data_IF_559046926006
#
_entry.id   IF_559046926006
#
_cell.length_a   1.000
_cell.length_b   1.000
_cell.length_c   1.000
_cell.angle_alpha   90.00
_cell.angle_beta   90.00
_cell.angle_gamma   90.00
#
_symmetry.space_group_name_H-M   'P 1'
#
loop_
_entity.id
_entity.type
_entity.pdbx_description
1 polymer ?
#
# COMPACT_ATOMS: atom_id res chain seq x y z
N UNK A 1 -36.85 36.82 -15.60
CA UNK A 1 -38.36 37.68 -14.73
C UNK A 1 -38.03 37.72 -13.88
N UNK A 2 -37.25 37.93 -13.14
CA UNK A 2 -36.84 38.20 -11.30
C UNK A 2 -36.54 39.85 -11.60
N UNK A 3 -36.18 40.28 -12.97
CA UNK A 3 -35.78 41.82 -13.30
C UNK A 3 -36.13 42.85 -12.92
N UNK A 4 -38.16 43.00 -14.08
CA UNK A 4 -38.33 43.72 -13.67
C UNK A 4 -39.49 44.29 -12.87
N UNK A 5 -38.85 44.05 -11.73
CA UNK A 5 -39.88 44.64 -10.22
C UNK A 5 -38.99 45.49 -9.50
N UNK A 6 -37.52 45.84 -9.97
CA UNK A 6 -36.58 46.84 -8.45
C UNK A 6 -36.96 48.18 -8.93
N UNK A 7 -38.30 48.68 -9.37
CA UNK A 7 -38.62 49.96 -9.91
C UNK A 7 -39.17 51.35 -8.60
N UNK A 8 -38.62 50.99 -7.21
CA UNK A 8 -38.95 51.38 -5.69
C UNK A 8 -38.53 51.38 -5.43
N UNK A 9 -36.93 51.69 -4.58
CA UNK A 9 -36.07 51.64 -3.05
C UNK A 9 -35.31 52.84 -3.31
N UNK A 10 -34.79 53.57 -2.19
CA UNK A 10 -34.20 55.13 -2.41
C UNK A 10 -33.36 54.97 -3.48
N UNK A 11 -33.18 56.36 -4.27
CA UNK A 11 -32.41 56.58 -4.67
C UNK A 11 -30.80 56.92 -4.66
N UNK A 12 -30.72 57.12 -3.38
CA UNK A 12 -29.48 57.08 -2.74
C UNK A 12 -28.12 56.37 -2.58
N UNK A 13 -29.15 54.89 -2.03
CA UNK A 13 -28.06 53.87 -1.81
C UNK A 13 -28.17 53.42 -3.13
N UNK A 14 -28.55 53.00 -4.08
CA UNK A 14 -28.54 52.72 -5.47
C UNK A 14 -27.50 53.45 -6.04
N UNK A 15 -27.33 55.04 -6.04
CA UNK A 15 -26.09 55.67 -6.84
C UNK A 15 -25.02 55.41 -6.21
N UNK A 16 -24.88 55.54 -4.76
CA UNK A 16 -23.72 55.59 -3.82
C UNK A 16 -23.03 54.08 -4.80
N UNK A 17 -23.95 52.44 -4.62
CA UNK A 17 -23.40 51.73 -5.18
C UNK A 17 -23.09 51.56 -6.79
N UNK A 18 -23.91 52.27 -7.42
CA UNK A 18 -23.21 52.46 -9.18
C UNK A 18 -22.45 53.20 -8.98
N UNK A 19 -21.75 54.28 -8.76
CA UNK A 19 -20.86 55.07 -8.32
C UNK A 19 -19.47 54.09 -7.95
N UNK A 20 -19.79 53.35 -6.71
CA UNK A 20 -18.53 52.56 -6.16
C UNK A 20 -18.30 51.56 -7.36
N UNK A 21 -19.21 50.90 -8.09
CA UNK A 21 -19.28 49.85 -8.90
C UNK A 21 -18.15 50.43 -10.06
N UNK A 22 -18.38 51.79 -10.64
CA UNK A 22 -17.95 52.30 -11.96
C UNK A 22 -16.78 52.52 -11.50
N UNK A 23 -16.12 53.64 -9.88
CA UNK A 23 -14.94 53.54 -9.83
C UNK A 23 -13.74 52.48 -9.44
N UNK A 24 -14.35 50.97 -8.91
CA UNK A 24 -14.13 49.61 -9.14
C UNK A 24 -13.84 49.12 -9.88
N UNK A 25 -14.47 49.25 -11.35
CA UNK A 25 -14.40 49.35 -12.73
C UNK A 25 -13.16 48.86 -13.17
N UNK A 26 -12.84 50.33 -13.10
CA UNK A 26 -11.22 50.28 -13.65
C UNK A 26 -10.19 49.45 -13.38
N UNK A 27 -10.41 48.96 -12.22
CA UNK A 27 -9.16 47.81 -11.28
C UNK A 27 -9.22 46.83 -10.78
N UNK A 28 -11.02 46.25 -10.97
CA UNK A 28 -11.13 45.06 -10.84
C UNK A 28 -12.96 44.99 -11.24
N UNK A 29 -12.83 44.74 -12.29
CA UNK A 29 -14.24 44.42 -13.47
C UNK A 29 -15.30 43.60 -12.64
N UNK A 30 -14.55 42.13 -12.28
CA UNK A 30 -15.45 41.33 -11.27
C UNK A 30 -16.14 41.89 -10.05
N UNK A 31 -15.18 42.87 -9.30
CA UNK A 31 -15.72 43.13 -8.24
C UNK A 31 -16.56 44.27 -8.26
N UNK A 32 -16.39 44.77 -9.42
CA UNK A 32 -17.63 45.99 -9.78
C UNK A 32 -19.00 44.85 -10.15
N UNK A 33 -18.87 44.36 -10.82
CA UNK A 33 -19.98 43.46 -11.13
C UNK A 33 -21.29 43.03 -9.70
N UNK A 34 -20.26 42.45 -8.95
CA UNK A 34 -20.45 41.78 -7.59
C UNK A 34 -21.22 43.11 -6.84
N UNK A 35 -20.53 44.44 -6.98
CA UNK A 35 -21.15 45.30 -6.66
C UNK A 35 -22.99 45.66 -6.62
N UNK A 36 -22.61 45.43 -8.03
CA UNK A 36 -23.63 46.36 -8.64
C UNK A 36 -24.63 44.99 -8.65
N UNK A 37 -24.57 43.38 -8.23
CA UNK A 37 -25.30 42.84 -7.92
C UNK A 37 -25.76 42.47 -6.47
N UNK A 38 -24.97 42.91 -5.55
CA UNK A 38 -25.76 43.14 -4.76
C UNK A 38 -26.45 44.75 -4.34
N UNK A 39 -25.96 45.31 -4.73
CA UNK A 39 -27.45 46.72 -5.09
C UNK A 39 -28.69 46.22 -5.52
N UNK A 40 -28.77 45.49 -6.69
CA UNK A 40 -29.37 44.88 -6.82
C UNK A 40 -30.57 43.70 -6.23
N UNK A 41 -30.01 42.71 -5.18
CA UNK A 41 -30.31 42.42 -4.64
C UNK A 41 -30.78 43.02 -3.09
N UNK A 42 -30.28 43.52 -2.74
CA UNK A 42 -30.74 44.44 -1.37
C UNK A 42 -31.68 45.56 -1.94
N UNK A 43 -31.74 45.71 -3.06
CA UNK A 43 -32.76 46.58 -3.58
C UNK A 43 -34.62 45.34 -3.67
N UNK A 44 -33.79 43.83 -4.24
CA UNK A 44 -35.36 42.63 -4.32
C UNK A 44 -35.26 42.39 -2.97
N UNK A 45 -34.76 42.47 -2.13
CA UNK A 45 -34.85 42.15 -0.41
C UNK A 45 -34.63 42.80 0.68
N UNK A 46 -35.81 43.88 0.73
CA UNK A 46 -35.07 45.10 1.85
C UNK A 46 -35.02 44.62 2.89
N UNK A 47 -35.84 43.52 3.33
CA UNK A 47 -35.58 43.23 5.40
C UNK A 47 -33.70 42.54 5.42
N UNK A 48 -32.75 42.37 4.14
CA UNK A 48 -31.96 41.71 4.60
C UNK A 48 -30.74 42.98 4.94
N UNK A 49 -30.72 43.29 6.25
CA UNK A 49 -30.05 44.58 6.72
C UNK A 49 -28.53 44.40 6.48
N UNK A 50 -27.81 43.01 6.47
CA UNK A 50 -26.48 42.82 6.52
C UNK A 50 -25.61 42.79 5.18
N UNK A 51 -25.36 43.58 4.79
CA UNK A 51 -24.35 43.84 3.37
C UNK A 51 -23.40 42.78 2.94
N UNK A 52 -22.89 42.60 4.74
CA UNK A 52 -21.78 41.25 5.08
C UNK A 52 -22.66 39.81 4.20
N UNK A 53 -23.72 39.29 4.89
CA UNK A 53 -24.47 38.31 4.79
C UNK A 53 -24.51 38.09 3.71
N UNK A 54 -25.25 39.18 2.80
CA UNK A 54 -25.26 39.47 1.37
C UNK A 54 -24.00 38.88 0.53
N UNK A 55 -22.88 39.70 0.83
CA UNK A 55 -21.34 39.33 0.60
C UNK A 55 -21.23 38.15 0.46
N UNK A 56 -21.51 37.41 1.91
CA UNK A 56 -21.08 35.80 1.96
C UNK A 56 -21.97 35.04 1.34
N UNK A 57 -23.17 35.15 0.90
CA UNK A 57 -24.34 34.48 0.60
C UNK A 57 -23.86 34.56 -0.75
N UNK A 58 -23.17 35.11 -1.73
CA UNK A 58 -22.87 35.62 -2.71
C UNK A 58 -21.79 34.97 -2.87
N UNK A 59 -20.48 34.99 -2.17
CA UNK A 59 -19.42 34.41 -2.61
C UNK A 59 -19.69 32.85 -2.52
N UNK A 60 -20.58 32.48 -1.61
CA UNK A 60 -21.08 31.15 -1.25
C UNK A 60 -21.71 30.09 -2.63
N UNK A 61 -22.85 31.37 -3.40
CA UNK A 61 -23.58 30.68 -4.39
C UNK A 61 -22.31 30.77 -5.53
N UNK A 62 -21.50 31.98 -5.26
CA UNK A 62 -20.08 31.88 -6.60
C UNK A 62 -19.16 30.40 -6.24
N UNK A 63 -18.72 30.25 -5.17
CA UNK A 63 -18.16 29.04 -4.69
C UNK A 63 -18.96 27.76 -5.68
N UNK A 64 -20.23 27.72 -4.89
CA UNK A 64 -21.28 26.29 -5.27
C UNK A 64 -20.92 26.58 -7.34
N UNK A 65 -21.67 27.20 -7.48
CA UNK A 65 -21.25 27.50 -9.18
C UNK A 65 -20.22 27.01 -9.59
N UNK A 66 -18.88 27.16 -9.23
CA UNK A 66 -17.46 27.10 -9.91
C UNK A 66 -17.48 25.62 -9.00
N UNK A 67 -17.69 25.11 -8.01
CA UNK A 67 -17.84 23.69 -8.02
C UNK A 67 -18.72 22.93 -9.01
N UNK A 68 -19.68 23.06 -9.23
CA UNK A 68 -20.83 22.75 -9.82
C UNK A 68 -20.00 22.52 -11.41
N UNK A 69 -19.34 23.41 -11.74
CA UNK A 69 -18.81 23.50 -13.19
C UNK A 69 -17.75 22.35 -13.11
N UNK A 70 -16.95 22.91 -12.28
CA UNK A 70 -15.75 21.68 -12.15
C UNK A 70 -15.81 20.34 -11.70
N UNK A 71 -17.35 19.99 -11.38
CA UNK A 71 -17.66 18.40 -11.36
C UNK A 71 -17.95 18.28 -12.37
N UNK A 72 -18.86 18.91 -13.27
CA UNK A 72 -19.48 18.59 -14.94
C UNK A 72 -17.91 18.38 -15.81
N UNK A 73 -17.04 19.63 -15.48
CA UNK A 73 -16.03 19.37 -16.47
C UNK A 73 -15.80 18.07 -16.35
N UNK A 74 -14.89 17.89 -15.30
CA UNK A 74 -14.66 16.16 -14.87
C UNK A 74 -15.31 15.40 -15.16
N UNK A 75 -16.54 15.30 -14.93
CA UNK A 75 -17.08 14.14 -15.11
C UNK A 75 -17.13 13.99 -16.72
N UNK A 76 -17.58 14.81 -17.34
CA UNK A 76 -17.36 14.56 -18.81
C UNK A 76 -15.79 14.20 -19.26
N UNK A 77 -14.88 14.87 -18.83
CA UNK A 77 -13.46 13.95 -18.88
C UNK A 77 -13.12 12.69 -18.52
N UNK A 78 -13.92 12.43 -17.37
CA UNK A 78 -13.72 10.85 -16.69
C UNK A 78 -14.80 10.02 -17.64
N UNK A 79 -15.72 10.81 -17.84
CA UNK A 79 -16.99 9.53 -19.09
C UNK A 79 -16.39 8.88 -20.26
N UNK A 80 -15.60 10.30 -20.55
CA UNK A 80 -14.52 9.98 -22.17
C UNK A 80 -13.54 8.93 -21.54
N UNK A 81 -12.89 9.23 -21.09
CA UNK A 81 -11.80 7.84 -20.23
C UNK A 81 -12.64 6.39 -20.29
N UNK A 82 -14.18 6.36 -19.36
CA UNK A 82 -14.68 5.40 -19.35
C UNK A 82 -15.31 4.57 -20.73
N UNK A 83 -15.33 4.77 -21.86
CA UNK A 83 -15.83 4.61 -23.01
C UNK A 83 -14.31 3.68 -23.57
N UNK A 84 -13.13 3.69 -23.04
CA UNK A 84 -12.29 3.11 -23.54
C UNK A 84 -11.99 1.62 -22.86
N UNK A 85 -11.37 0.75 -24.01
CA UNK A 85 -10.81 -0.20 -24.05
C UNK A 85 -9.08 -0.15 -23.56
N UNK A 86 -8.53 0.71 -23.74
CA UNK A 86 -7.63 1.24 -23.11
C UNK A 86 -7.26 2.89 -23.17
N UNK A 87 -6.44 3.08 -22.09
CA UNK A 87 -6.03 4.43 -21.58
C UNK A 87 -4.24 4.69 -22.41
N UNK A 88 -4.27 5.95 -22.44
CA UNK A 88 -3.07 6.33 -22.54
C UNK A 88 -2.10 7.09 -21.28
N UNK A 89 -0.86 7.05 -20.89
CA UNK A 89 -0.58 7.49 -19.64
C UNK A 89 -0.98 8.75 -19.45
N UNK A 90 -0.77 9.66 -20.68
CA UNK A 90 -0.87 11.14 -20.74
C UNK A 90 -2.62 11.62 -20.12
N UNK A 91 -3.52 10.48 -20.95
CA UNK A 91 -4.85 10.60 -20.71
C UNK A 91 -5.42 10.37 -19.22
N UNK A 92 -4.49 8.96 -18.56
CA UNK A 92 -4.66 9.24 -16.94
C UNK A 92 -4.02 9.61 -16.14
N UNK A 93 -3.24 10.34 -16.82
CA UNK A 93 -2.47 11.85 -15.37
C UNK A 93 -3.56 12.98 -15.85
N UNK A 94 -4.06 13.36 -17.05
CA UNK A 94 -5.48 14.23 -17.38
C UNK A 94 -6.33 14.24 -16.65
N UNK A 95 -6.81 13.02 -16.42
CA UNK A 95 -7.79 12.50 -16.14
C UNK A 95 -7.88 12.68 -14.13
N UNK A 96 -7.12 12.32 -13.67
CA UNK A 96 -6.16 12.46 -12.13
C UNK A 96 -5.77 13.93 -11.73
N UNK A 97 -5.34 14.59 -12.73
CA UNK A 97 -5.44 16.01 -12.41
C UNK A 97 -6.53 16.93 -12.54
N UNK A 98 -7.76 16.62 -13.50
CA UNK A 98 -9.01 16.68 -13.45
C UNK A 98 -9.75 17.08 -11.90
N UNK A 99 -10.13 15.45 -11.45
CA UNK A 99 -10.28 15.22 -10.43
C UNK A 99 -9.78 15.88 -9.13
N UNK A 100 -8.20 16.45 -9.19
CA UNK A 100 -7.42 17.06 -8.06
C UNK A 100 -7.68 18.55 -8.33
N UNK A 101 -7.90 19.15 -9.48
CA UNK A 101 -8.69 20.52 -9.84
C UNK A 101 -10.13 20.37 -9.16
N UNK A 102 -11.07 19.81 -9.69
CA UNK A 102 -12.03 19.62 -8.96
C UNK A 102 -12.27 19.13 -7.60
N UNK A 103 -11.52 18.61 -6.90
CA UNK A 103 -11.23 18.69 -5.34
C UNK A 103 -11.30 20.10 -4.62
N UNK A 104 -9.93 20.59 -5.39
CA UNK A 104 -9.09 21.99 -5.21
C UNK A 104 -10.20 23.29 -5.44
N UNK A 105 -11.45 22.76 -6.02
CA UNK A 105 -12.35 23.94 -6.16
C UNK A 105 -13.65 23.52 -5.23
N UNK A 106 -13.84 22.47 -4.13
CA UNK A 106 -14.77 22.21 -3.22
C UNK A 106 -15.47 21.51 -4.07
N UNK A 107 -15.31 20.79 -4.87
CA UNK A 107 -16.21 19.58 -5.16
C UNK A 107 -16.04 18.10 -4.03
N UNK A 108 -17.44 17.98 -3.49
CA UNK A 108 -17.45 16.94 -2.26
C UNK A 108 -16.24 15.35 -2.89
N UNK A 109 -14.96 14.98 -2.64
CA UNK A 109 -14.23 13.97 -3.13
C UNK A 109 -15.45 12.32 -3.46
N UNK A 110 -16.37 12.56 -2.50
CA UNK A 110 -17.11 11.14 -2.39
C UNK A 110 -17.86 11.11 -3.87
N UNK A 111 -18.08 12.26 -4.34
CA UNK A 111 -18.75 12.32 -5.35
C UNK A 111 -17.86 12.16 -6.52
N UNK A 112 -17.21 12.61 -6.69
CA UNK A 112 -15.78 11.64 -7.28
C UNK A 112 -15.20 10.74 -7.40
N UNK A 113 -15.15 9.66 -6.31
CA UNK A 113 -14.80 8.88 -5.50
C UNK A 113 -15.57 7.28 -6.89
N UNK A 114 -15.94 7.31 -7.01
CA UNK A 114 -16.60 6.50 -7.91
C UNK A 114 -16.02 6.40 -9.21
N UNK A 115 -15.67 7.62 -9.42
CA UNK A 115 -14.99 7.68 -11.24
C UNK A 115 -13.63 7.65 -10.95
N UNK A 116 -13.24 8.33 -9.87
CA UNK A 116 -11.80 8.47 -9.87
C UNK A 116 -11.27 6.57 -9.46
N UNK A 117 -12.51 5.96 -8.73
CA UNK A 117 -11.63 4.11 -8.64
C UNK A 117 -12.06 3.82 -10.00
N UNK A 118 -12.88 3.99 -10.85
CA UNK A 118 -13.05 3.47 -12.23
C UNK A 118 -11.86 3.76 -12.97
N UNK A 119 -11.07 5.23 -13.27
CA UNK A 119 -9.84 5.67 -13.87
C UNK A 119 -8.84 4.77 -13.01
N UNK A 120 -9.12 4.64 -12.14
CA UNK A 120 -7.82 4.09 -11.42
C UNK A 120 -7.70 2.34 -11.74
N UNK A 121 -9.08 2.01 -12.25
CA UNK A 121 -8.79 -0.02 -12.36
C UNK A 121 -8.92 0.42 -13.52
N UNK A 122 -8.91 0.71 -15.40
CA UNK A 122 -8.70 1.23 -15.98
C UNK A 122 -6.95 1.09 -16.22
N UNK A 123 -6.53 2.33 -15.51
CA UNK A 123 -5.00 2.61 -15.24
C UNK A 123 -4.46 1.14 -14.66
N UNK A 124 -5.18 0.62 -14.03
CA UNK A 124 -4.33 -0.61 -13.35
C UNK A 124 -4.38 -1.62 -14.55
N UNK A 125 -5.68 -1.71 -15.02
CA UNK A 125 -5.81 -3.16 -15.86
C UNK A 125 -4.59 -2.44 -16.65
N UNK A 126 -4.32 -1.83 -17.76
CA UNK A 126 -3.50 -1.36 -18.75
C UNK A 126 -1.98 -1.46 -17.87
N UNK A 127 -1.46 -0.77 -17.05
CA UNK A 127 -0.70 -0.98 -16.08
C UNK A 127 0.20 -2.68 -16.40
N UNK A 128 -1.12 -3.55 -15.94
CA UNK A 128 -0.77 -5.18 -15.38
C UNK A 128 -0.71 -5.27 -16.80
N UNK A 129 -1.65 -5.19 -17.93
CA UNK A 129 -1.07 -5.65 -19.18
C UNK A 129 0.31 -5.40 -19.80
N UNK A 130 0.60 -4.20 -19.73
CA UNK A 130 1.80 -3.88 -20.43
C UNK A 130 3.04 -4.33 -19.66
N UNK A 131 3.35 -4.39 -17.78
CA UNK A 131 4.40 -4.88 -17.55
C UNK A 131 4.17 -6.42 -17.14
N UNK A 132 3.27 -7.21 -16.89
CA UNK A 132 2.81 -8.01 -16.58
C UNK A 132 3.40 -9.36 -17.36
N UNK A 133 3.28 -8.99 -18.74
CA UNK A 133 3.71 -9.53 -19.71
C UNK A 133 5.16 -9.91 -19.48
N UNK A 134 5.97 -8.73 -19.72
CA UNK A 134 7.43 -8.78 -19.75
C UNK A 134 8.07 -9.54 -18.42
N UNK A 135 7.28 -9.19 -17.09
CA UNK A 135 7.83 -9.58 -15.95
C UNK A 135 7.58 -11.30 -16.10
N UNK A 136 6.49 -11.78 -16.73
CA UNK A 136 6.15 -13.22 -16.59
C UNK A 136 7.12 -13.33 -17.48
N UNK A 137 7.28 -12.73 -18.55
CA UNK A 137 8.46 -14.00 -19.24
C UNK A 137 9.76 -13.74 -18.79
N UNK A 138 10.32 -13.00 -17.69
CA UNK A 138 11.11 -13.22 -16.82
C UNK A 138 11.31 -13.64 -15.83
N UNK A 139 9.82 -13.85 -14.76
CA UNK A 139 9.93 -15.24 -14.30
C UNK A 139 10.10 -16.68 -14.69
N UNK A 140 9.46 -16.60 -15.95
CA UNK A 140 9.59 -18.05 -16.59
C UNK A 140 11.27 -18.66 -17.11
N UNK A 141 11.80 -16.84 -17.62
CA UNK A 141 13.10 -17.30 -17.82
C UNK A 141 14.02 -17.23 -16.34
N UNK A 142 13.71 -17.56 -15.20
CA UNK A 142 14.39 -17.63 -13.28
C UNK A 142 13.88 -18.76 -13.25
N UNK A 143 12.63 -19.22 -13.60
CA UNK A 143 11.72 -20.44 -13.13
C UNK A 143 12.00 -21.60 -14.04
N UNK A 144 12.48 -21.27 -15.20
CA UNK A 144 12.32 -22.16 -16.61
C UNK A 144 12.62 -23.69 -16.09
N UNK A 145 13.53 -24.46 -16.10
CA UNK A 145 13.66 -25.69 -16.09
C UNK A 145 14.10 -26.58 -14.68
N UNK A 146 13.71 -25.11 -13.76
CA UNK A 146 13.63 -25.45 -12.55
C UNK A 146 12.65 -24.98 -11.60
N UNK A 147 11.88 -24.95 -12.23
CA UNK A 147 9.68 -25.25 -11.84
C UNK A 147 9.55 -26.65 -11.07
N UNK A 148 9.73 -27.34 -11.99
CA UNK A 148 10.14 -29.08 -11.70
C UNK A 148 10.82 -29.23 -10.51
N UNK A 149 11.75 -28.76 -10.55
CA UNK A 149 13.03 -28.90 -9.28
C UNK A 149 12.46 -28.09 -8.29
N UNK A 150 11.95 -26.87 -7.90
CA UNK A 150 11.35 -26.10 -6.36
C UNK A 150 9.89 -27.17 -6.33
N UNK A 151 9.08 -27.32 -7.32
CA UNK A 151 8.11 -28.38 -6.90
C UNK A 151 8.90 -29.34 -6.11
N UNK A 152 9.75 -30.05 -6.79
CA UNK A 152 9.61 -31.64 -6.44
C UNK A 152 11.28 -31.44 -4.73
N UNK A 153 11.48 -30.02 -4.99
CA UNK A 153 12.42 -29.85 -3.98
C UNK A 153 11.38 -29.58 -2.15
N UNK A 154 9.96 -28.92 -2.68
CA UNK A 154 8.71 -29.39 -1.10
C UNK A 154 9.12 -30.64 -1.12
N UNK A 155 8.76 -31.62 -2.04
CA UNK A 155 8.49 -33.37 -1.59
C UNK A 155 9.86 -33.63 -0.89
N UNK A 156 10.83 -33.52 -1.87
CA UNK A 156 12.67 -34.17 -1.23
C UNK A 156 12.45 -33.43 0.54
N UNK A 157 12.45 -31.65 0.38
CA UNK A 157 12.24 -31.39 1.92
C UNK A 157 11.41 -32.20 2.96
N UNK A 158 10.24 -32.41 2.39
CA UNK A 158 9.57 -33.62 3.47
C UNK A 158 9.80 -35.16 3.66
N UNK A 159 10.11 -35.62 2.58
CA UNK A 159 10.86 -36.97 2.54
C UNK A 159 12.61 -36.76 3.03
N UNK A 160 13.07 -36.07 3.26
CA UNK A 160 14.44 -35.80 3.45
C UNK A 160 14.13 -35.50 5.35
N UNK A 161 13.25 -34.94 5.68
CA UNK A 161 12.60 -34.59 7.06
C UNK A 161 12.28 -35.89 7.96
N UNK A 162 11.52 -36.41 6.93
CA UNK A 162 10.68 -38.11 7.43
C UNK A 162 12.06 -39.03 7.92
N UNK A 163 12.41 -38.91 6.87
CA UNK A 163 13.77 -39.67 6.42
C UNK A 163 14.40 -39.43 8.06
N UNK A 164 14.99 -38.83 8.31
CA UNK A 164 15.32 -37.83 9.60
C UNK A 164 14.53 -38.13 10.91
N UNK A 165 13.45 -38.33 10.81
CA UNK A 165 12.50 -38.43 11.79
C UNK A 165 12.97 -40.35 11.74
N UNK A 166 12.74 -41.08 10.85
CA UNK A 166 12.60 -42.69 10.93
C UNK A 166 13.64 -43.08 11.38
N UNK A 167 15.06 -42.40 10.99
CA UNK A 167 16.53 -42.65 11.52
C UNK A 167 16.18 -42.93 13.23
N UNK A 168 15.77 -41.40 13.74
CA UNK A 168 15.54 -41.68 15.43
C UNK A 168 14.78 -42.39 15.91
N UNK A 169 13.71 -42.74 15.57
CA UNK A 169 13.03 -44.03 15.54
C UNK A 169 11.63 -43.41 15.62
N UNK A 170 11.19 -43.06 14.55
CA UNK A 170 10.03 -41.92 14.66
C UNK A 170 9.90 -40.66 15.02
N UNK A 171 8.90 -39.92 15.13
CA UNK A 171 8.28 -38.70 16.04
C UNK A 171 8.75 -38.54 17.18
N UNK A 172 8.60 -39.23 18.04
CA UNK A 172 8.77 -39.59 19.36
C UNK A 172 10.77 -39.45 19.87
N UNK A 173 11.67 -40.35 19.23
CA UNK A 173 12.86 -40.48 19.08
C UNK A 173 13.61 -39.51 18.85
N UNK A 174 13.56 -38.71 17.71
CA UNK A 174 13.48 -37.23 16.71
C UNK A 174 13.15 -36.58 17.88
N UNK A 175 12.10 -36.20 18.82
CA UNK A 175 11.93 -35.33 19.77
C UNK A 175 12.85 -35.61 20.91
N UNK A 176 13.17 -37.07 20.64
CA UNK A 176 14.02 -37.43 22.29
C UNK A 176 15.56 -36.97 21.93
N UNK A 177 15.83 -37.00 20.60
CA UNK A 177 16.95 -36.73 20.38
C UNK A 177 17.23 -35.14 19.96
N UNK A 178 16.45 -34.54 19.80
CA UNK A 178 16.07 -33.05 19.51
C UNK A 178 16.38 -32.20 21.09
N UNK A 179 15.10 -32.51 22.45
CA UNK A 179 15.79 -32.51 23.42
C UNK A 179 17.20 -32.80 24.37
N UNK A 180 17.69 -33.78 23.62
CA UNK A 180 19.26 -34.36 24.34
C UNK A 180 20.01 -33.65 23.43
N UNK A 181 19.69 -32.99 22.06
CA UNK A 181 20.99 -31.85 21.59
C UNK A 181 20.94 -30.27 22.37
N UNK A 182 19.76 -30.16 23.34
CA UNK A 182 19.39 -28.78 24.27
C UNK A 182 20.23 -29.19 25.58
N UNK A 183 20.04 -30.01 25.91
CA UNK A 183 20.99 -30.37 27.33
C UNK A 183 22.40 -29.60 27.66
N UNK A 184 23.07 -30.07 26.78
CA UNK A 184 24.35 -29.22 26.60
C UNK A 184 24.06 -28.05 26.94
N UNK A 185 22.87 -27.23 26.57
CA UNK A 185 22.47 -25.57 27.65
C UNK A 185 22.12 -25.79 28.70
N UNK A 186 22.52 -25.95 30.17
CA UNK A 186 21.38 -26.32 31.09
C UNK A 186 20.58 -24.96 31.47
N UNK A 187 19.24 -24.99 31.43
CA UNK A 187 18.72 -24.24 32.20
C UNK A 187 17.66 -23.33 31.51
N UNK A 188 17.54 -23.40 30.12
CA UNK A 188 17.24 -22.54 29.48
C UNK A 188 15.49 -22.16 28.26
N UNK A 189 15.47 -23.95 28.07
CA UNK A 189 14.79 -24.42 27.26
C UNK A 189 13.20 -24.34 28.16
N UNK A 190 12.91 -25.07 29.35
CA UNK A 190 11.75 -25.59 29.60
C UNK A 190 10.83 -23.65 29.89
N UNK A 191 11.30 -23.03 29.85
CA UNK A 191 10.43 -21.91 30.29
C UNK A 191 10.16 -20.84 28.73
N UNK A 192 10.79 -21.53 27.82
CA UNK A 192 10.25 -21.07 26.47
C UNK A 192 8.95 -21.18 26.26
N UNK A 193 7.80 -20.80 25.45
CA UNK A 193 7.30 -20.63 25.04
C UNK A 193 7.19 -21.82 23.67
N UNK A 194 5.51 -22.57 24.24
CA UNK A 194 6.10 -23.95 23.06
C UNK A 194 5.66 -23.22 21.59
N UNK A 195 5.56 -22.47 21.04
CA UNK A 195 5.49 -21.94 19.61
C UNK A 195 7.22 -21.94 19.50
N UNK A 196 8.39 -21.47 19.96
CA UNK A 196 9.20 -21.43 20.25
C UNK A 196 10.00 -22.60 20.26
N UNK A 197 9.90 -23.80 20.97
CA UNK A 197 10.38 -24.87 21.16
C UNK A 197 10.30 -25.68 19.55
N UNK A 198 8.89 -25.46 19.34
CA UNK A 198 8.46 -26.08 17.83
C UNK A 198 8.88 -25.65 17.01
N UNK A 199 9.55 -24.31 16.55
CA UNK A 199 10.24 -23.46 15.95
C UNK A 199 11.65 -24.44 16.19
N UNK A 200 12.03 -24.16 17.45
CA UNK A 200 13.91 -24.74 17.43
C UNK A 200 13.60 -25.92 16.93
N UNK A 201 12.79 -27.35 17.30
CA UNK A 201 12.78 -28.67 16.39
C UNK A 201 12.49 -28.48 15.30
N UNK A 202 11.65 -27.66 14.58
CA UNK A 202 11.59 -27.58 12.81
C UNK A 202 12.68 -27.33 12.34
N UNK A 203 13.91 -26.51 13.15
CA UNK A 203 15.09 -25.93 12.66
C UNK A 203 16.15 -27.11 12.81
N UNK A 204 16.04 -27.62 13.91
CA UNK A 204 16.98 -28.66 14.50
C UNK A 204 16.60 -29.99 13.45
N UNK A 205 15.36 -30.55 12.90
CA UNK A 205 14.95 -31.24 11.88
C UNK A 205 15.66 -30.84 10.37
N UNK A 206 16.04 -29.77 9.96
CA UNK A 206 16.31 -29.14 9.08
C UNK A 206 17.73 -29.23 8.70
N UNK A 207 18.62 -28.60 9.96
CA UNK A 207 20.02 -28.62 9.97
C UNK A 207 20.36 -30.62 9.78
N UNK A 208 19.40 -31.13 10.34
CA UNK A 208 19.76 -32.89 10.64
C UNK A 208 20.17 -33.65 8.92
N UNK A 209 18.36 -32.72 8.54
CA UNK A 209 18.47 -33.30 7.06
C UNK A 209 19.44 -32.50 6.07
N UNK A 210 19.54 -31.42 6.26
CA UNK A 210 20.91 -30.94 5.48
C UNK A 210 22.72 -31.75 5.62
N UNK A 211 22.50 -32.42 6.95
CA UNK A 211 23.67 -32.99 7.16
C UNK A 211 24.10 -34.20 6.26
N UNK A 212 22.84 -34.59 6.43
CA UNK A 212 22.81 -36.14 6.56
C UNK A 212 22.18 -36.48 5.00
N UNK A 213 21.77 -35.63 4.18
CA UNK A 213 20.98 -35.73 3.09
C UNK A 213 21.52 -34.95 1.72
N UNK A 214 22.44 -35.80 0.53
CA UNK A 214 23.05 -35.24 0.09
C UNK A 214 21.91 -34.10 -1.18
N UNK A 215 21.23 -34.96 -1.67
CA UNK A 215 19.39 -34.41 -2.37
C UNK A 215 19.01 -33.01 -1.23
N UNK A 216 18.90 -33.34 -0.25
CA UNK A 216 18.60 -32.33 0.27
C UNK A 216 19.30 -31.06 0.74
N UNK A 217 20.42 -31.37 0.57
CA UNK A 217 21.63 -30.00 0.51
C UNK A 217 21.20 -29.45 -1.15
N UNK A 218 21.54 -30.34 -1.62
CA UNK A 218 21.78 -29.74 -3.46
C UNK A 218 20.40 -29.06 -3.59
N UNK A 219 19.15 -29.24 -3.33
CA UNK A 219 18.48 -28.87 -3.04
C UNK A 219 17.67 -27.33 -2.38
N UNK A 220 18.33 -27.90 -1.54
CA UNK A 220 18.03 -25.83 -0.97
C UNK A 220 19.51 -25.28 -1.25
N UNK A 221 20.71 -25.45 -2.04
CA UNK A 221 21.16 -24.78 -2.64
C UNK A 221 21.09 -24.41 -4.14
N UNK A 222 19.94 -25.38 -4.92
CA UNK A 222 19.21 -24.55 -5.83
C UNK A 222 18.47 -23.45 -5.60
N UNK A 223 17.37 -23.83 -4.40
CA UNK A 223 16.39 -23.05 -3.87
C UNK A 223 16.62 -21.12 -3.47
N UNK A 224 18.30 -21.62 -2.74
CA UNK A 224 18.64 -20.60 -2.41
C UNK A 224 19.15 -19.77 -3.67
N UNK A 225 19.73 -20.40 -4.78
CA UNK A 225 20.50 -19.70 -5.91
C UNK A 225 19.30 -19.19 -6.75
N UNK A 226 18.02 -19.74 -7.06
CA UNK A 226 16.96 -18.99 -7.68
C UNK A 226 16.22 -18.09 -6.78
N UNK A 227 15.97 -18.12 -5.86
CA UNK A 227 15.37 -17.22 -4.18
C UNK A 227 16.35 -15.61 -5.00
N UNK A 228 17.88 -16.00 -4.71
CA UNK A 228 18.81 -14.65 -4.94
C UNK A 228 18.55 -14.16 -6.54
N UNK A 229 18.58 -14.61 -7.41
CA UNK A 229 18.40 -14.33 -8.20
C UNK A 229 16.64 -13.44 -8.42
N UNK A 230 15.97 -13.95 -7.61
CA UNK A 230 14.24 -13.11 -7.93
C UNK A 230 14.55 -12.00 -7.16
N UNK A 231 16.08 -12.36 -5.95
CA UNK A 231 15.75 -10.74 -5.45
C UNK A 231 16.50 -9.72 -6.33
N UNK A 232 18.13 -10.42 -6.97
CA UNK A 232 18.99 -9.29 -7.58
C UNK A 232 17.70 -8.64 -9.10
N UNK A 233 16.65 -9.47 -9.61
CA UNK A 233 15.37 -9.27 -10.82
C UNK A 233 15.08 -8.08 -9.88
N UNK A 234 14.36 -8.32 -8.77
CA UNK A 234 13.32 -7.54 -7.93
C UNK A 234 14.23 -5.97 -7.73
N UNK A 235 15.88 -5.73 -7.38
CA UNK A 235 16.28 -4.86 -7.11
C UNK A 235 16.43 -4.17 -8.82
N UNK A 236 16.95 -5.23 -9.66
CA UNK A 236 17.00 -4.95 -11.12
C UNK A 236 16.02 -4.08 -11.77
N UNK A 237 14.16 -4.66 -11.38
CA UNK A 237 13.29 -3.95 -11.70
C UNK A 237 13.45 -2.27 -11.24
N UNK A 238 13.57 -2.35 -9.97
CA UNK A 238 13.70 -0.91 -9.39
C UNK A 238 14.64 0.03 -9.76
N UNK A 239 16.12 -0.84 -10.41
CA UNK A 239 17.23 0.42 -10.97
C UNK A 239 17.78 0.95 -10.08
N UNK A 240 18.18 0.68 -8.42
CA UNK A 240 18.85 1.46 -7.85
C UNK A 240 19.86 0.49 -6.99
N UNK A 241 21.03 0.95 -7.16
CA UNK A 241 22.13 0.30 -6.75
C UNK A 241 22.33 0.51 -5.05
N UNK A 242 23.17 -0.33 -4.28
CA UNK A 242 23.49 -0.14 -2.86
C UNK A 242 24.07 1.21 -2.70
N UNK A 243 24.31 2.16 -2.98
CA UNK A 243 24.40 3.52 -2.87
C UNK A 243 23.08 4.29 -2.80
N UNK A 244 22.27 3.81 -4.10
CA UNK A 244 21.33 4.51 -3.52
C UNK A 244 19.93 4.20 -2.69
N UNK A 245 20.12 2.82 -2.39
CA UNK A 245 19.75 2.43 -1.37
C UNK A 245 19.30 2.99 -0.12
N UNK A 246 21.04 3.53 0.22
CA UNK A 246 21.29 3.84 1.07
C UNK A 246 21.05 5.39 1.70
N UNK A 247 20.68 5.58 0.47
CA UNK A 247 20.64 7.78 0.07
C UNK A 247 19.49 7.64 0.69
N UNK A 248 18.73 6.68 0.05
CA UNK A 248 16.78 6.50 -0.02
C UNK A 248 16.63 6.22 1.10
N UNK A 249 17.23 5.22 2.21
CA UNK A 249 16.98 5.00 3.64
C UNK A 249 17.26 6.08 4.78
N UNK A 250 18.12 6.68 4.42
CA UNK A 250 18.38 7.59 5.21
C UNK A 250 17.66 8.95 4.97
N UNK A 251 17.31 9.26 3.56
CA UNK A 251 16.36 9.75 3.22
C UNK A 251 15.04 9.86 3.59
N UNK A 252 14.59 8.92 4.00
CA UNK A 252 13.36 8.30 3.62
C UNK A 252 12.70 7.86 5.36
N UNK A 253 13.64 6.90 5.76
CA UNK A 253 13.61 6.25 7.17
C UNK A 253 14.02 7.44 7.71
N UNK A 254 13.16 7.90 8.49
CA UNK A 254 14.23 9.09 9.21
C UNK A 254 14.78 8.40 10.47
N UNK A 255 16.06 8.70 10.96
CA UNK A 255 16.99 8.61 11.26
C UNK A 255 16.87 9.30 12.82
N UNK A 256 15.40 10.21 13.44
CA UNK A 256 15.48 10.54 15.04
C UNK A 256 15.94 9.46 15.60
N UNK A 257 16.80 10.22 16.79
CA UNK A 257 17.18 9.65 17.91
C UNK A 257 16.29 8.23 18.55
N UNK A 258 14.97 8.25 18.16
CA UNK A 258 14.04 7.18 18.34
C UNK A 258 14.18 5.85 18.05
N UNK A 259 15.08 5.80 16.94
CA UNK A 259 15.17 4.33 16.18
C UNK A 259 15.80 3.69 16.46
N UNK A 260 17.11 3.93 17.59
CA UNK A 260 17.70 3.49 18.61
C UNK A 260 17.31 2.71 19.71
N UNK A 261 15.89 3.15 20.19
CA UNK A 261 14.97 2.53 21.01
C UNK A 261 14.36 1.34 20.30
N UNK A 262 14.43 0.86 18.76
CA UNK A 262 13.26 -0.13 18.65
C UNK A 262 14.09 -1.33 18.85
N UNK A 263 15.83 -0.96 18.26
CA UNK A 263 16.45 -2.50 17.67
C UNK A 263 16.82 -2.75 19.41
N UNK A 264 17.14 -2.28 20.14
CA UNK A 264 17.24 -3.03 21.48
C UNK A 264 16.31 -3.77 21.91
N UNK A 265 15.07 -3.59 21.62
CA UNK A 265 13.53 -4.56 21.72
C UNK A 265 13.32 -5.55 20.91
N UNK A 266 13.98 -5.51 19.77
CA UNK A 266 13.94 -6.66 18.66
C UNK A 266 14.44 -7.76 17.98
N UNK A 267 15.63 -7.77 19.01
CA UNK A 267 17.21 -8.15 18.27
C UNK A 267 17.50 -7.94 17.37
N UNK A 268 17.50 -6.83 16.95
CA UNK A 268 18.47 -6.31 16.01
C UNK A 268 19.49 -5.48 16.30
N UNK A 269 20.67 -6.32 15.85
CA UNK A 269 21.70 -4.93 15.75
C UNK A 269 21.89 -3.80 14.96
N UNK A 270 22.18 -2.72 14.96
CA UNK A 270 21.90 -1.36 14.60
C UNK A 270 22.65 -1.84 13.31
N UNK A 271 23.30 -2.28 12.76
CA UNK A 271 24.24 -2.49 11.41
C UNK A 271 23.40 -3.89 10.60
N UNK A 272 22.62 -4.73 11.41
CA UNK A 272 21.45 -5.36 10.82
C UNK A 272 20.62 -4.76 10.33
N UNK A 273 19.63 -3.91 11.43
CA UNK A 273 18.86 -3.31 10.40
C UNK A 273 19.20 -2.14 9.51
N UNK A 274 20.23 -1.34 9.23
CA UNK A 274 20.88 -0.54 8.30
C UNK A 274 20.70 -1.15 7.25
N UNK A 275 21.58 -2.38 7.28
CA UNK A 275 21.83 -3.62 5.89
C UNK A 275 20.41 -4.27 5.14
N UNK A 276 19.49 -4.30 6.29
CA UNK A 276 18.33 -4.61 5.66
C UNK A 276 17.22 -3.60 5.01
N UNK A 277 16.80 -2.13 5.60
CA UNK A 277 16.36 -1.07 4.87
C UNK A 277 17.06 -0.50 4.07
N UNK A 278 18.62 -0.66 3.56
CA UNK A 278 19.19 -0.33 2.53
C UNK A 278 18.76 -1.72 1.54
N UNK A 279 18.66 -2.33 2.12
CA UNK A 279 18.41 -3.81 0.52
C UNK A 279 16.68 -3.56 0.40
N UNK A 280 15.70 -3.34 1.29
CA UNK A 280 14.73 -2.81 1.12
C UNK A 280 14.33 -2.14 0.26
N UNK A 281 15.49 -0.80 0.38
CA UNK A 281 15.04 0.35 -0.77
C UNK A 281 15.97 0.34 -2.09
N UNK A 282 17.09 -0.59 -1.91
CA UNK A 282 16.94 -1.18 -3.69
C UNK A 282 15.82 -1.92 -4.22
N UNK A 283 15.00 -2.74 -3.01
CA UNK A 283 14.17 -3.16 -3.89
C UNK A 283 12.60 -2.11 -4.15
N UNK A 284 12.35 -1.35 -2.79
CA UNK A 284 11.08 -0.48 -3.15
C UNK A 284 11.50 0.90 -3.91
N UNK A 285 12.41 1.69 -3.97
CA UNK A 285 12.76 2.83 -3.49
C UNK A 285 12.07 3.51 -4.93
N UNK A 286 11.85 2.93 -6.07
CA UNK A 286 11.05 3.61 -6.91
C UNK A 286 9.71 3.61 -6.77
N UNK A 287 9.05 2.68 -6.26
CA UNK A 287 7.82 2.75 -5.69
C UNK A 287 7.02 3.76 -5.05
N UNK A 288 8.25 4.86 -4.60
CA UNK A 288 8.23 5.60 -3.52
C UNK A 288 7.54 7.23 -3.89
N UNK A 289 6.42 8.00 -4.32
CA UNK A 289 6.35 9.18 -4.58
C UNK A 289 7.60 10.31 -3.93
N UNK A 290 7.37 11.10 -5.12
CA UNK A 290 8.67 12.07 -4.51
C UNK A 290 7.85 12.52 -3.21
N UNK A 291 8.05 13.25 -2.27
CA UNK A 291 7.60 13.62 -1.23
C UNK A 291 6.96 12.74 0.34
N UNK A 292 6.85 11.42 -0.24
CA UNK A 292 6.28 10.36 0.35
C UNK A 292 7.51 10.27 1.63
N UNK A 293 7.14 10.34 2.82
CA UNK A 293 7.94 10.34 4.12
C UNK A 293 7.25 8.57 4.56
N UNK A 294 8.28 7.62 5.08
CA UNK A 294 7.75 6.31 5.80
C UNK A 294 8.80 6.39 6.85
N UNK A 295 7.97 6.78 7.91
CA UNK A 295 8.42 6.94 9.37
C UNK A 295 8.42 5.40 9.92
N UNK A 296 9.31 4.84 10.55
CA UNK A 296 9.55 3.87 11.05
C UNK A 296 9.78 3.96 12.48
N UNK A 297 9.25 3.04 13.07
CA UNK A 297 9.54 4.03 14.81
C UNK A 297 9.28 2.54 15.65
N UNK A 298 8.79 2.83 16.87
CA UNK A 298 8.04 2.28 17.70
C UNK A 298 6.45 2.66 18.10
N UNK A 299 5.97 1.71 19.06
CA UNK A 299 4.53 2.57 19.23
C UNK A 299 4.99 3.89 20.06
N UNK A 300 5.67 4.62 20.64
CA UNK A 300 5.39 5.51 21.25
C UNK A 300 6.41 6.48 20.33
N UNK A 301 6.97 6.33 19.70
CA UNK A 301 7.35 7.25 18.52
C UNK A 301 5.78 7.49 17.53
N UNK A 302 5.32 6.54 17.24
CA UNK A 302 4.33 6.40 15.84
C UNK A 302 3.03 7.58 16.97
N UNK A 303 3.14 7.26 18.50
CA UNK A 303 1.56 8.05 19.26
C UNK A 303 2.32 9.16 19.22
N UNK A 304 3.27 9.60 19.56
CA UNK A 304 4.12 11.00 19.55
C UNK A 304 3.90 11.81 18.12
N UNK A 305 4.34 11.38 17.27
CA UNK A 305 4.61 11.89 15.87
C UNK A 305 3.07 11.95 15.54
N UNK A 306 1.96 10.92 15.52
CA UNK A 306 0.53 11.32 14.91
C UNK A 306 -0.13 11.71 15.85
N UNK A 307 0.45 11.76 17.05
CA UNK A 307 -0.81 12.30 18.17
C UNK A 307 -2.02 11.03 18.49
N UNK A 308 -2.00 10.06 17.87
CA UNK A 308 -3.08 8.99 18.38
C UNK A 308 -2.68 8.00 19.63
N UNK A 309 -3.53 7.45 20.06
CA UNK A 309 -2.88 6.47 21.02
C UNK A 309 -3.36 5.11 20.90
N UNK A 310 -2.72 3.95 20.52
CA UNK A 310 -2.66 2.67 20.56
C UNK A 310 -3.42 1.89 21.22
N UNK A 311 -4.67 1.08 20.86
CA UNK A 311 -5.56 0.28 22.31
C UNK A 311 -4.66 -1.12 21.62
N UNK A 312 -3.59 -1.59 20.57
CA UNK A 312 -3.72 -2.89 20.59
C UNK A 312 -2.23 -3.02 21.53
N UNK A 313 -2.56 -4.23 21.96
CA UNK A 313 -1.12 -5.27 22.77
C UNK A 313 -0.47 -6.42 21.74
N UNK A 314 -0.75 -5.83 20.58
CA UNK A 314 -0.19 -6.83 19.36
C UNK A 314 1.15 -6.45 18.46
N UNK A 315 1.53 -4.84 18.50
CA UNK A 315 2.60 -4.53 18.86
C UNK A 315 3.26 -4.25 17.23
N UNK A 316 2.61 -4.38 16.04
CA UNK A 316 2.65 -4.01 15.08
C UNK A 316 1.35 -2.97 14.45
N UNK A 317 1.61 -2.19 13.60
CA UNK A 317 0.51 -1.13 13.18
C UNK A 317 1.37 -0.71 12.21
N UNK A 318 0.48 -0.68 10.92
CA UNK A 318 0.73 0.11 9.95
C UNK A 318 -0.53 1.25 9.74
N UNK A 319 0.49 2.26 9.84
CA UNK A 319 -1.15 3.76 9.51
C UNK A 319 -0.42 4.76 8.42
N UNK A 320 -1.37 5.36 7.80
CA UNK A 320 -1.47 6.76 7.05
C UNK A 320 -1.97 8.18 7.96
N UNK A 321 -1.01 9.06 7.65
CA UNK A 321 -1.51 10.41 8.00
C UNK A 321 -2.83 10.82 6.98
N UNK A 322 -3.94 11.13 7.70
CA UNK A 322 -4.65 11.43 7.26
C UNK A 322 -6.11 11.04 7.68
N UNK A 323 -6.63 12.45 8.32
CA UNK A 323 -8.20 12.20 8.18
C UNK A 323 -8.85 13.42 7.30
N UNK A 324 -8.41 13.56 6.26
CA UNK A 324 -8.48 13.93 4.43
C UNK A 324 -9.01 12.89 3.54
N UNK A 325 -10.70 12.88 3.67
CA UNK A 325 -11.30 12.10 2.65
C UNK A 325 -10.65 12.75 0.96
N UNK A 326 -10.01 11.65 0.37
CA UNK A 326 -9.49 12.21 -0.82
C UNK A 326 -8.45 10.14 -0.78
N UNK A 327 -8.46 10.17 -2.29
CA UNK A 327 -7.87 8.57 -2.58
C UNK A 327 -6.40 9.98 -3.00
N UNK A 328 -5.37 9.37 -3.19
CA UNK A 328 -4.11 9.87 -3.33
C UNK A 328 -3.60 10.92 -1.84
N UNK A 329 -4.02 11.31 -1.16
CA UNK A 329 -3.64 12.67 -0.25
C UNK A 329 -2.61 11.84 0.82
N UNK A 330 -2.27 10.76 0.61
CA UNK A 330 -2.03 10.40 1.94
C UNK A 330 -0.04 10.55 1.58
N UNK A 331 0.38 12.24 2.36
CA UNK A 331 2.01 12.25 2.08
C UNK A 331 2.05 12.08 3.01
N UNK A 332 2.10 11.52 4.60
CA UNK A 332 3.14 10.67 4.97
C UNK A 332 2.41 8.99 5.45
N UNK A 333 3.17 8.00 5.88
CA UNK A 333 2.90 6.78 6.08
C UNK A 333 4.11 6.38 7.74
N UNK A 334 3.08 6.03 8.51
CA UNK A 334 4.04 5.60 9.51
C UNK A 334 4.06 4.19 9.74
N UNK A 335 4.96 3.30 9.85
CA UNK A 335 5.42 1.51 10.11
C UNK A 335 5.56 1.70 11.96
N UNK A 336 5.12 1.29 12.49
CA UNK A 336 5.18 1.11 13.71
C UNK A 336 5.73 -0.89 13.78
N UNK A 337 6.68 -0.35 14.17
CA UNK A 337 7.43 -1.78 14.71
C UNK A 337 7.49 -2.33 16.48
N UNK A 338 7.05 -3.38 16.40
CA UNK A 338 7.05 -3.51 18.02
C UNK A 338 7.31 -4.94 18.43
N UNK A 339 7.84 -5.36 19.32
CA UNK A 339 8.66 -6.46 19.58
C UNK A 339 9.71 -7.12 18.91
N UNK A 340 9.74 -8.62 18.38
CA UNK A 340 10.60 -9.15 18.11
C UNK A 340 10.02 -8.82 16.52
N UNK A 341 10.70 -8.15 15.66
CA UNK A 341 10.78 -7.92 14.48
C UNK A 341 11.90 -8.90 13.48
N UNK A 342 11.31 -8.97 12.07
CA UNK A 342 12.18 -9.62 11.49
C UNK A 342 12.03 -9.18 10.18
N UNK A 343 13.09 -9.11 9.60
CA UNK A 343 13.67 -8.47 7.78
C UNK A 343 12.17 -9.11 6.88
N UNK A 344 11.33 -9.96 7.33
CA UNK A 344 10.23 -10.60 7.18
C UNK A 344 8.85 -8.96 6.99
N UNK A 345 8.76 -9.29 8.67
CA UNK A 345 7.51 -8.12 8.84
C UNK A 345 7.80 -6.53 8.68
N UNK A 346 9.26 -6.36 8.32
CA UNK A 346 9.23 -5.07 7.75
C UNK A 346 8.77 -4.68 6.41
N UNK A 347 9.83 -6.09 5.21
CA UNK A 347 9.42 -5.96 4.22
C UNK A 347 7.43 -5.93 3.52
N UNK A 348 6.89 -6.67 4.71
CA UNK A 348 5.67 -6.69 4.60
C UNK A 348 5.03 -5.56 4.70
N UNK A 349 5.01 -4.79 5.91
CA UNK A 349 4.84 -3.44 6.51
C UNK A 349 4.87 -2.32 5.37
N UNK A 350 6.08 -2.24 4.70
CA UNK A 350 6.71 -1.69 3.76
C UNK A 350 5.34 -1.57 2.01
N UNK A 351 5.11 -3.11 2.40
CA UNK A 351 4.26 -3.11 1.31
C UNK A 351 2.62 -2.25 1.39
N UNK A 352 2.14 -2.86 2.51
CA UNK A 352 1.06 -2.00 3.20
C UNK A 352 1.42 -0.05 2.86
N UNK A 353 2.73 0.26 2.89
CA UNK A 353 3.37 1.79 2.94
C UNK A 353 3.29 1.85 1.22
N UNK A 354 4.07 0.93 0.74
CA UNK A 354 3.90 1.67 -0.84
C UNK A 354 2.20 1.62 -1.70
N UNK A 355 1.36 0.57 -1.00
CA UNK A 355 0.19 0.81 -1.79
C UNK A 355 -0.66 1.98 -1.23
N UNK A 356 -0.60 2.84 0.17
CA UNK A 356 -1.17 3.70 0.98
C UNK A 356 -0.99 4.56 0.31
N UNK A 357 0.45 5.22 -0.39
CA UNK A 357 1.15 6.68 -1.06
C UNK A 357 1.07 6.35 -2.18
N UNK A 358 1.27 5.15 -3.32
CA UNK A 358 1.40 4.79 -4.36
C UNK A 358 -0.13 4.35 -5.17
N UNK A 359 -0.93 5.21 -5.47
CA UNK A 359 -2.25 4.79 -5.97
C UNK A 359 -1.78 4.28 -7.37
N UNK A 360 -0.89 4.02 -8.21
CA UNK A 360 -0.97 3.71 -9.08
C UNK A 360 -0.45 2.03 -8.81
N UNK A 361 0.33 2.06 -8.22
CA UNK A 361 0.84 0.63 -7.52
C UNK A 361 -0.48 -0.23 -7.39
N UNK A 362 -1.22 0.64 -5.97
CA UNK A 362 -2.60 -0.27 -5.44
C UNK A 362 -3.51 -0.26 -6.46
N UNK A 363 -3.50 0.13 -7.21
CA UNK A 363 -4.80 0.55 -8.64
C UNK A 363 -4.21 -1.07 -8.97
N UNK A 364 -3.10 -1.16 -9.84
CA UNK A 364 -2.18 -2.70 -10.28
C UNK A 364 -2.53 -3.98 -9.44
N UNK A 365 -2.74 -3.52 -8.39
CA UNK A 365 -2.43 -4.99 -7.33
C UNK A 365 -4.03 -5.02 -6.99
N UNK A 366 -4.68 -4.03 -6.99
CA UNK A 366 -6.33 -4.58 -6.65
C UNK A 366 -7.03 -5.03 -7.96
N UNK A 367 -6.78 -4.59 -9.39
CA UNK A 367 -7.27 -5.07 -10.58
C UNK A 367 -6.59 -6.83 -10.75
N UNK A 368 -5.86 -6.77 -10.34
CA UNK A 368 -5.04 -8.08 -10.67
C UNK A 368 -5.71 -9.38 -9.48
N UNK A 369 -6.00 -9.31 -7.77
CA UNK A 369 -6.57 -9.59 -7.16
C UNK A 369 -7.57 -10.19 -8.01
N UNK A 370 -8.59 -8.85 -8.17
CA UNK A 370 -9.97 -8.71 -8.83
C UNK A 370 -10.09 -9.56 -9.93
N UNK A 371 -8.87 -9.68 -10.87
CA UNK A 371 -9.45 -10.53 -11.99
C UNK A 371 -8.77 -11.96 -11.73
N UNK A 372 -7.55 -12.16 -10.36
CA UNK A 372 -7.77 -13.80 -9.93
C UNK A 372 -8.78 -14.46 -9.45
N UNK A 373 -9.28 -13.30 -8.58
CA UNK A 373 -10.63 -13.86 -7.46
C UNK A 373 -12.19 -14.10 -7.72
N UNK A 374 -11.84 -13.62 -9.40
CA UNK A 374 -13.43 -13.08 -10.34
C UNK A 374 -13.80 -14.99 -10.05
N UNK A 375 -15.44 -15.31 -10.11
CA UNK A 375 -16.09 -16.30 -9.67
C UNK A 375 -15.94 -16.77 -9.03
N UNK A 376 -15.25 -17.04 -8.06
CA UNK A 376 -14.84 -17.64 -6.93
C UNK A 376 -15.20 -17.06 -5.77
N UNK A 377 -15.61 -18.14 -4.79
CA UNK A 377 -16.10 -18.12 -3.69
C UNK A 377 -15.76 -17.73 -2.60
N UNK A 378 -15.74 -16.47 -1.73
CA UNK A 378 -14.74 -16.48 -0.37
C UNK A 378 -15.15 -17.66 0.76
N UNK A 379 -14.25 -17.98 1.47
CA UNK A 379 -13.89 -18.09 2.52
C UNK A 379 -13.97 -17.67 3.96
N UNK A 380 -13.66 -18.77 5.15
CA UNK A 380 -13.63 -17.55 6.41
C UNK A 380 -11.86 -17.92 6.05
N UNK A 381 -10.75 -17.08 6.43
CA UNK A 381 -9.18 -17.40 6.51
C UNK A 381 -9.20 -18.34 7.55
N UNK A 382 -9.92 -18.52 8.94
CA UNK A 382 -9.44 -19.57 9.56
C UNK A 382 -9.54 -20.88 9.28
N UNK A 383 -10.85 -21.43 8.37
CA UNK A 383 -10.95 -22.34 7.43
C UNK A 383 -10.18 -22.85 6.61
N UNK A 384 -9.53 -21.48 5.76
CA UNK A 384 -8.35 -21.59 4.47
C UNK A 384 -7.25 -22.20 5.17
N UNK A 385 -7.03 -21.24 6.48
CA UNK A 385 -5.67 -21.67 6.88
C UNK A 385 -5.49 -22.96 8.07
N UNK A 386 -6.09 -23.05 8.87
CA UNK A 386 -6.36 -23.74 10.07
C UNK A 386 -6.03 -23.21 11.19
N UNK A 387 -5.62 -21.42 11.09
CA UNK A 387 -5.29 -20.96 11.91
C UNK A 387 -6.38 -20.22 13.39
N UNK A 388 -6.46 -20.65 14.27
CA UNK A 388 -7.73 -20.34 14.89
C UNK A 388 -7.47 -18.84 15.33
N UNK A 389 -6.19 -18.16 15.47
CA UNK A 389 -6.16 -16.73 15.62
C UNK A 389 -6.62 -15.45 15.44
N UNK A 390 -7.08 -15.69 13.64
CA UNK A 390 -7.94 -15.51 12.80
C UNK A 390 -9.88 -15.32 13.26
N UNK A 391 -9.93 -14.28 13.15
CA UNK A 391 -11.50 -13.64 13.33
C UNK A 391 -12.21 -14.29 12.29
N UNK A 392 -13.31 -14.70 12.94
CA UNK A 392 -14.53 -15.05 11.83
C UNK A 392 -15.08 -14.88 10.87
N UNK A 393 -14.87 -13.04 10.88
CA UNK A 393 -15.36 -12.37 9.78
C UNK A 393 -13.74 -11.92 8.92
N UNK A 394 -12.72 -12.76 9.32
CA UNK A 394 -11.73 -12.32 7.96
C UNK A 394 -11.99 -13.55 7.09
N UNK A 395 -12.31 -13.15 5.51
CA UNK A 395 -12.65 -13.76 4.48
C UNK A 395 -11.35 -13.77 3.62
N UNK A 396 -11.22 -14.72 2.71
CA UNK A 396 -10.25 -14.85 1.93
C UNK A 396 -10.95 -15.31 0.68
N UNK A 397 -10.28 -15.44 -0.64
CA UNK A 397 -10.76 -16.23 -1.45
C UNK A 397 -9.64 -16.78 -1.84
N UNK A 398 -9.77 -18.33 -1.66
CA UNK A 398 -8.87 -19.59 -2.23
C UNK A 398 -8.66 -19.71 -3.61
N UNK A 399 -7.45 -19.50 -4.03
CA UNK A 399 -6.90 -19.30 -5.45
C UNK A 399 -5.60 -19.33 -5.99
N UNK A 400 -5.06 -20.58 -5.44
CA UNK A 400 -3.88 -21.31 -6.19
C UNK A 400 -2.31 -20.53 -5.37
N UNK A 401 -3.31 -19.60 -3.88
CA UNK A 401 -2.32 -18.31 -3.70
C UNK A 401 -0.63 -18.85 -3.29
N UNK A 402 0.40 -18.56 -3.06
CA UNK A 402 1.57 -18.81 -2.36
C UNK A 402 1.00 -19.17 -0.56
N UNK A 403 0.04 -18.13 -0.42
CA UNK A 403 -0.97 -18.07 0.88
C UNK A 403 -2.47 -17.70 0.77
N UNK A 404 -3.41 -18.39 1.64
CA UNK A 404 -4.25 -17.69 1.48
C UNK A 404 -4.48 -16.12 1.97
N UNK A 405 -3.80 -15.89 2.66
CA UNK A 405 -4.00 -14.54 2.91
C UNK A 405 -3.67 -13.45 2.05
N UNK A 406 -2.82 -13.57 0.97
CA UNK A 406 -3.20 -13.07 -0.09
C UNK A 406 -4.50 -12.35 -0.79
N UNK A 407 -5.29 -13.75 -0.54
CA UNK A 407 -6.53 -13.36 -1.06
C UNK A 407 -7.57 -13.15 -0.21
N UNK A 408 -6.76 -11.96 0.68
CA UNK A 408 -7.43 -11.93 2.02
C UNK A 408 -8.55 -10.24 1.11
N UNK A 409 -9.96 -10.20 1.75
CA UNK A 409 -10.83 -9.06 1.02
C UNK A 409 -10.51 -8.51 2.05
N UNK A 410 -10.75 -7.29 2.35
CA UNK A 410 -10.85 -6.01 3.26
C UNK A 410 -12.36 -4.93 2.57
N UNK A 411 -12.92 -4.67 3.34
CA UNK A 411 -13.54 -3.59 3.29
C UNK A 411 -12.82 -2.23 3.46
N UNK A 412 -13.17 -1.70 1.95
CA UNK A 412 -11.95 -0.18 2.41
C UNK A 412 -11.76 0.67 3.57
N UNK A 413 -11.07 1.16 3.92
CA UNK A 413 -10.55 1.79 4.71
C UNK A 413 -10.06 3.61 4.35
N UNK A 414 -10.94 4.54 4.79
CA UNK A 414 -11.29 5.81 3.98
C UNK A 414 -10.51 5.93 2.52
N UNK A 415 -11.38 4.70 1.66
CA UNK A 415 -11.77 5.00 0.41
C UNK A 415 -10.28 4.24 -0.71
N UNK A 416 -9.22 4.06 0.59
CA UNK A 416 -7.69 3.35 0.55
C UNK A 416 -7.99 1.47 0.47
N UNK A 417 -7.78 0.52 -0.50
CA UNK A 417 -8.16 -0.82 -0.31
C UNK A 417 -6.66 -1.14 -0.28
N UNK A 418 -6.03 -1.37 1.11
CA UNK A 418 -4.55 -2.27 0.96
C UNK A 418 -4.83 -3.43 1.20
N UNK A 419 -4.02 -3.92 0.02
CA UNK A 419 -4.68 -5.47 0.39
C UNK A 419 -3.85 -6.86 0.48
N UNK A 420 -3.35 -7.61 1.02
CA UNK A 420 -1.99 -8.79 1.35
C UNK A 420 -1.77 -8.64 -0.11
N UNK A 421 -1.61 -8.34 -1.12
CA UNK A 421 -1.12 -8.91 -2.56
C UNK A 421 0.34 -8.17 -2.31
N UNK A 422 0.35 -6.97 -1.95
CA UNK A 422 1.69 -6.07 -2.08
C UNK A 422 2.61 -6.75 -0.92
N UNK A 423 2.03 -6.93 0.00
CA UNK A 423 2.46 -6.99 1.20
C UNK A 423 3.57 -8.30 1.39
N UNK A 424 2.22 -9.52 1.28
CA UNK A 424 2.66 -10.95 1.17
C UNK A 424 4.09 -10.97 -0.02
N UNK A 425 3.81 -10.26 -1.17
CA UNK A 425 4.58 -10.50 -2.08
C UNK A 425 6.29 -10.00 -1.88
N UNK A 426 6.29 -9.21 -1.59
CA UNK A 426 7.76 -8.23 -0.69
C UNK A 426 8.20 -9.46 0.48
N UNK A 427 6.85 -9.49 1.38
CA UNK A 427 7.69 -10.29 2.54
C UNK A 427 8.29 -11.19 2.00
N UNK A 428 7.96 -12.24 0.82
CA UNK A 428 8.38 -13.31 0.46
C UNK A 428 10.17 -12.72 -0.06
N UNK A 429 10.39 -11.79 -0.57
CA UNK A 429 11.51 -11.24 -1.27
C UNK A 429 12.69 -10.96 0.60
N UNK A 430 12.26 -11.25 1.27
CA UNK A 430 12.89 -11.06 2.59
C UNK A 430 13.70 -12.13 2.46
N UNK A 431 13.80 -13.30 2.30
CA UNK A 431 14.70 -14.64 2.17
C UNK A 431 14.47 -15.33 0.81
N UNK A 432 16.46 -15.35 0.26
CA UNK A 432 16.47 -16.22 -0.64
C UNK A 432 14.87 -17.75 -0.69
N UNK A 433 14.67 -18.19 0.26
CA UNK A 433 14.06 -19.08 0.48
C UNK A 433 12.86 -19.08 0.35
N UNK A 434 11.96 -18.24 0.83
CA UNK A 434 10.95 -17.50 0.70
C UNK A 434 10.53 -17.04 -0.58
N UNK A 435 11.44 -16.12 -1.64
CA UNK A 435 11.38 -16.12 -2.63
C UNK A 435 11.18 -16.64 -3.72
N UNK A 436 12.05 -17.68 -4.13
CA UNK A 436 11.97 -19.22 -4.34
C UNK A 436 10.50 -19.96 -4.62
N UNK A 437 10.19 -20.18 -3.40
CA UNK A 437 8.84 -20.70 -2.96
C UNK A 437 7.95 -20.17 -3.49
N UNK A 438 7.69 -18.47 -3.79
CA UNK A 438 6.71 -17.66 -4.84
C UNK A 438 7.18 -17.90 -5.79
N UNK A 439 8.14 -17.74 -6.59
CA UNK A 439 8.82 -18.27 -8.18
C UNK A 439 7.82 -19.42 -8.41
N UNK A 440 8.06 -20.57 -7.90
CA UNK A 440 7.60 -22.06 -7.95
C UNK A 440 5.86 -22.14 -7.82
N UNK A 441 5.35 -21.50 -6.47
CA UNK A 441 4.33 -21.81 -6.30
C UNK A 441 2.70 -21.00 -6.91
N UNK A 442 3.68 -19.71 -7.10
CA UNK A 442 2.70 -18.80 -7.53
C UNK A 442 3.82 -17.65 -8.39
N UNK A 443 4.16 -18.20 -9.68
CA UNK A 443 4.82 -17.34 -10.57
C UNK A 443 4.06 -16.31 -11.16
N UNK A 444 2.62 -15.81 -11.32
CA UNK A 444 2.24 -14.76 -11.72
C UNK A 444 1.87 -13.88 -10.17
N UNK A 445 1.80 -13.83 -9.17
CA UNK A 445 2.06 -13.25 -8.02
C UNK A 445 3.47 -12.74 -8.23
N UNK A 446 4.76 -13.29 -8.47
CA UNK A 446 5.94 -12.77 -8.71
C UNK A 446 5.59 -12.35 -9.52
N UNK A 447 5.42 -12.09 -10.66
CA UNK A 447 5.28 -11.26 -11.85
C UNK A 447 4.41 -10.07 -11.64
N UNK A 448 3.75 -9.76 -10.70
CA UNK A 448 3.11 -8.72 -10.38
C UNK A 448 3.85 -8.10 -9.48
N UNK A 449 4.63 -8.81 -8.74
CA UNK A 449 5.51 -7.84 -7.43
C UNK A 449 6.38 -7.15 -8.47
N UNK A 450 7.41 -8.01 -9.33
CA UNK A 450 8.27 -7.33 -10.35
C UNK A 450 7.65 -6.10 -11.27
N UNK A 451 6.63 -6.51 -11.64
CA UNK A 451 5.58 -5.49 -12.53
C UNK A 451 5.75 -4.10 -11.70
N UNK A 452 5.14 -4.18 -10.26
CA UNK A 452 4.84 -2.94 -9.32
C UNK A 452 6.32 -2.65 -8.59
N UNK A 453 7.37 -2.98 -8.71
CA UNK A 453 8.23 -2.62 -8.47
C UNK A 453 8.78 -1.88 -9.74
N UNK A 454 8.57 -1.64 -10.57
CA UNK A 454 9.26 -0.92 -11.73
C UNK A 454 8.31 0.54 -11.97
N UNK A 455 7.26 0.54 -11.27
CA UNK A 455 6.16 1.66 -11.60
C UNK A 455 6.78 2.74 -10.39
N UNK A 456 7.69 3.56 -11.70
CA UNK A 456 8.01 4.75 -11.04
C UNK A 456 6.70 5.78 -10.57
N UNK A 457 6.75 6.48 -9.70
CA UNK A 457 5.65 7.14 -9.36
C UNK A 457 6.02 8.57 -9.68
N UNK A 458 5.25 9.23 -10.82
CA UNK A 458 5.86 10.68 -11.34
C UNK A 458 4.42 11.51 -11.27
N UNK A 459 4.49 12.40 -10.49
CA UNK A 459 3.50 13.16 -9.99
C UNK A 459 3.06 14.17 -10.91
#
# INVERSE_FOLDING_TARGET
MIFERAAGLSNAEGLAAEKRANETAHRNPARARLIRGIANIRAALPDIDSSDYLFTELERIHHMRNSAQAYRDTTGSLEALKGKETISEAELRTGLQDIFRATAMGVDPRQLEKDALTIKSLAGKQMLVERLGKSRETVDALVGDNAERITTLSNQVSRAIDGVKQRYGGNSGASKAFFASLEDAPGTVSRRPQQTINAMYSQWLRDQAYETSTEYRESIEAAERIGLAVIEQAKTASGYSKRDGAILAAKHVGSGKGLRGVTSRANWSAGQYDADMVELMQVVGKTLPKGARIEIGSKADVEKATGYRYSTGRGRSFQTEGREPGIGSVKKTYICLSGSVDKRVLFHEMGHAIESVNPAVNSMVSVWLKARIEGKQPDSLRRLTGIRTYKNREIAVKDGFIDAYVGKVYEPIQGIQCNEVLAMGLERLANPMAAAQLAAQDPDHLALILAALKVEYQP
#
